data_IF_370196484762
#
_entry.id   IF_370196484762
#
_cell.length_a   1.000
_cell.length_b   1.000
_cell.length_c   1.000
_cell.angle_alpha   90.00
_cell.angle_beta   90.00
_cell.angle_gamma   90.00
#
_symmetry.space_group_name_H-M   'P 1'
#
loop_
_entity.id
_entity.type
_entity.pdbx_description
1 polymer ?
#
# COMPACT_ATOMS: atom_id res chain seq x y z
N UNK A 1 -24.27 -54.50 56.20
CA UNK A 1 -23.93 -53.84 55.31
C UNK A 1 -23.83 -53.85 53.66
N UNK A 2 -24.61 -53.02 52.76
CA UNK A 2 -24.26 -52.66 51.30
C UNK A 2 -24.76 -54.13 50.62
N UNK A 3 -25.77 -54.77 49.61
CA UNK A 3 -26.52 -53.67 49.06
C UNK A 3 -25.97 -53.29 47.57
N UNK A 4 -26.22 -54.12 46.57
CA UNK A 4 -26.72 -53.54 45.34
C UNK A 4 -27.35 -54.71 44.01
N UNK A 5 -28.82 -54.57 44.23
CA UNK A 5 -29.32 -55.08 42.85
C UNK A 5 -28.72 -54.44 41.57
N UNK A 6 -28.73 -55.32 40.50
CA UNK A 6 -28.52 -54.94 39.03
C UNK A 6 -30.06 -55.21 38.43
N UNK A 7 -30.84 -54.63 38.35
CA UNK A 7 -32.07 -55.09 37.19
C UNK A 7 -31.89 -54.57 35.89
N UNK A 8 -31.47 -55.83 34.83
CA UNK A 8 -31.59 -55.71 33.04
C UNK A 8 -33.04 -54.75 32.99
N UNK A 9 -32.71 -53.29 32.23
CA UNK A 9 -33.94 -52.47 31.36
C UNK A 9 -33.31 -52.20 30.19
N UNK A 10 -33.71 -53.10 29.30
CA UNK A 10 -33.67 -52.40 28.14
C UNK A 10 -34.45 -51.21 27.38
N UNK A 11 -33.32 -49.74 27.10
CA UNK A 11 -34.43 -48.75 26.42
C UNK A 11 -33.00 -48.45 25.32
N UNK A 12 -34.10 -48.63 23.98
CA UNK A 12 -33.90 -48.08 22.73
C UNK A 12 -33.93 -46.47 22.56
N UNK A 13 -33.48 -45.75 22.32
CA UNK A 13 -32.89 -44.58 21.63
C UNK A 13 -32.36 -44.51 20.37
N UNK A 14 -33.14 -44.40 19.03
CA UNK A 14 -32.73 -43.93 17.81
C UNK A 14 -32.61 -42.57 17.93
N UNK A 15 -31.84 -41.88 17.29
CA UNK A 15 -31.90 -40.60 16.23
C UNK A 15 -30.66 -40.70 15.28
N UNK A 16 -31.70 -40.19 14.23
CA UNK A 16 -31.47 -40.16 12.54
C UNK A 16 -29.76 -39.38 13.02
N UNK A 17 -29.46 -39.64 11.95
CA UNK A 17 -28.49 -38.43 10.81
C UNK A 17 -28.28 -38.84 9.39
N UNK A 18 -29.26 -37.99 8.84
CA UNK A 18 -29.82 -37.97 7.48
C UNK A 18 -27.75 -37.60 6.83
N UNK A 19 -27.85 -39.02 6.34
CA UNK A 19 -26.34 -38.28 5.36
C UNK A 19 -27.09 -38.25 4.01
N UNK A 20 -26.47 -37.40 3.57
CA UNK A 20 -26.93 -36.41 2.04
C UNK A 20 -25.62 -35.48 1.72
N UNK A 21 -24.17 -36.34 1.49
CA UNK A 21 -23.44 -35.75 0.77
C UNK A 21 -23.11 -36.56 -0.99
N UNK A 22 -23.73 -35.52 -1.46
CA UNK A 22 -24.22 -35.67 -2.77
C UNK A 22 -22.66 -35.72 -3.40
N UNK A 23 -21.78 -36.38 -3.92
CA UNK A 23 -20.49 -36.14 -4.55
C UNK A 23 -20.85 -35.26 -5.90
N UNK A 24 -20.50 -33.82 -5.61
CA UNK A 24 -20.37 -33.35 -7.12
C UNK A 24 -18.47 -33.56 -7.44
N UNK A 25 -18.60 -34.36 -8.33
CA UNK A 25 -17.32 -34.67 -9.38
C UNK A 25 -16.36 -33.49 -9.40
N UNK A 26 -14.93 -33.47 -8.98
CA UNK A 26 -14.39 -32.21 -9.48
C UNK A 26 -13.66 -32.91 -10.48
N UNK A 27 -13.94 -32.70 -12.10
CA UNK A 27 -13.19 -32.70 -13.12
C UNK A 27 -11.89 -31.97 -13.04
N UNK A 28 -10.89 -33.23 -13.64
CA UNK A 28 -9.51 -32.68 -13.64
C UNK A 28 -8.96 -32.70 -14.69
N UNK A 29 -9.15 -30.67 -15.02
CA UNK A 29 -8.75 -30.32 -16.45
C UNK A 29 -8.21 -28.85 -15.76
N UNK A 30 -7.82 -28.40 -15.14
CA UNK A 30 -7.01 -26.45 -14.82
C UNK A 30 -5.80 -26.77 -13.69
N UNK A 31 -5.29 -27.61 -14.35
CA UNK A 31 -3.37 -27.59 -14.03
C UNK A 31 -2.55 -26.11 -14.14
N UNK A 32 -2.42 -25.35 -13.04
CA UNK A 32 -1.71 -24.06 -13.61
C UNK A 32 -2.20 -22.75 -13.88
N UNK A 33 -2.79 -21.95 -13.32
CA UNK A 33 -2.36 -20.69 -13.36
C UNK A 33 -1.99 -20.09 -11.80
N UNK A 34 -0.73 -19.84 -11.59
CA UNK A 34 -0.19 -19.08 -10.62
C UNK A 34 -0.93 -18.39 -9.96
N UNK A 35 -1.99 -18.03 -9.05
CA UNK A 35 -2.08 -16.78 -8.53
C UNK A 35 -1.07 -15.95 -8.68
N UNK A 36 -1.87 -15.04 -8.98
CA UNK A 36 -1.14 -13.63 -8.89
C UNK A 36 -0.37 -13.10 -7.62
N UNK A 37 0.64 -13.38 -7.81
CA UNK A 37 1.44 -13.07 -6.43
C UNK A 37 1.45 -11.36 -6.15
N UNK A 38 0.98 -11.77 -4.95
CA UNK A 38 0.42 -9.75 -4.86
C UNK A 38 1.43 -8.97 -4.71
N UNK A 39 1.39 -7.92 -5.43
CA UNK A 39 2.40 -6.79 -5.78
C UNK A 39 2.99 -6.64 -4.14
N UNK A 40 2.78 -6.52 -3.25
CA UNK A 40 3.26 -6.28 -2.04
C UNK A 40 4.01 -7.28 -1.48
N UNK A 41 3.78 -8.97 -1.79
CA UNK A 41 5.18 -10.17 -1.34
C UNK A 41 5.96 -10.12 -2.57
N UNK A 42 5.60 -9.47 -3.88
CA UNK A 42 6.57 -9.39 -4.60
C UNK A 42 8.14 -8.05 -4.11
N UNK A 43 7.24 -6.92 -3.53
CA UNK A 43 8.26 -5.81 -2.69
C UNK A 43 8.88 -6.31 -1.98
N UNK A 44 8.50 -7.29 -0.67
CA UNK A 44 9.11 -7.81 0.18
C UNK A 44 10.32 -8.70 -0.14
N UNK A 45 9.67 -9.82 -1.29
CA UNK A 45 10.63 -10.81 -1.80
C UNK A 45 11.70 -10.16 -2.41
N UNK A 46 11.39 -8.65 -3.18
CA UNK A 46 12.55 -7.81 -3.46
C UNK A 46 13.38 -7.52 -2.63
N UNK A 47 12.69 -6.60 -1.52
CA UNK A 47 13.38 -6.14 -0.73
C UNK A 47 14.08 -6.87 0.30
N UNK A 48 14.26 -8.17 0.53
CA UNK A 48 14.68 -9.30 0.99
C UNK A 48 16.54 -9.58 0.62
N UNK A 49 16.09 -9.68 -0.70
CA UNK A 49 17.69 -10.04 -1.26
C UNK A 49 18.83 -8.80 -1.41
N UNK A 50 18.28 -7.81 -0.26
CA UNK A 50 19.70 -7.04 0.01
C UNK A 50 19.64 -7.01 1.52
N UNK A 51 19.20 -8.00 2.07
CA UNK A 51 19.51 -8.17 3.48
C UNK A 51 20.99 -7.96 4.20
N UNK A 52 21.34 -7.48 4.99
CA UNK A 52 22.89 -7.24 5.61
C UNK A 52 23.84 -6.80 4.61
N UNK A 53 23.60 -5.79 3.34
CA UNK A 53 23.91 -4.99 2.36
C UNK A 53 24.21 -3.68 3.67
N UNK A 54 25.48 -2.87 3.22
CA UNK A 54 25.84 -1.83 4.19
C UNK A 54 24.99 -0.96 4.41
N UNK A 55 24.53 0.47 4.75
CA UNK A 55 24.26 1.53 4.48
C UNK A 55 25.46 2.26 4.33
N UNK A 56 24.43 2.98 3.27
CA UNK A 56 25.62 4.63 2.48
C UNK A 56 24.93 5.40 2.02
N UNK A 57 25.53 6.54 2.83
CA UNK A 57 24.50 8.04 2.41
C UNK A 57 24.49 8.16 1.18
N UNK A 58 23.47 8.43 0.36
CA UNK A 58 23.38 8.52 -0.97
C UNK A 58 23.00 7.08 -1.91
N UNK A 59 23.67 6.32 -1.27
CA UNK A 59 23.31 5.14 -1.81
C UNK A 59 21.87 4.21 -2.63
N UNK A 60 22.26 3.94 -4.11
CA UNK A 60 20.97 3.61 -4.09
C UNK A 60 21.22 2.32 -5.35
N UNK A 61 22.25 1.71 -4.65
CA UNK A 61 22.49 0.22 -5.24
C UNK A 61 23.15 -1.13 -4.64
N UNK A 62 23.35 -2.19 -4.77
CA UNK A 62 24.20 -3.08 -4.32
C UNK A 62 25.22 -3.00 -3.32
N UNK A 63 26.40 -1.93 -3.89
CA UNK A 63 27.20 -1.39 -2.99
C UNK A 63 26.83 -0.41 -2.02
N UNK A 64 25.50 -0.22 -1.76
CA UNK A 64 25.30 0.12 -0.17
C UNK A 64 24.13 1.31 -0.58
N UNK A 65 23.29 0.76 0.43
CA UNK A 65 22.34 1.90 0.23
C UNK A 65 21.71 3.27 1.19
N UNK A 66 21.29 4.21 1.12
CA UNK A 66 20.48 4.60 2.13
C UNK A 66 18.74 4.38 2.43
N UNK A 67 18.12 4.85 3.25
CA UNK A 67 17.27 4.00 3.71
C UNK A 67 16.14 4.73 2.66
N UNK A 68 16.14 5.76 2.03
CA UNK A 68 15.39 6.15 0.44
C UNK A 68 15.80 6.28 -0.62
N UNK A 69 16.96 5.61 -0.99
CA UNK A 69 17.50 5.21 -1.57
C UNK A 69 17.24 3.12 -1.90
N UNK A 70 17.14 2.87 -0.84
CA UNK A 70 16.75 1.36 -0.86
C UNK A 70 15.15 1.05 -0.89
N UNK A 71 13.91 2.21 -0.52
CA UNK A 71 12.62 1.72 -0.96
C UNK A 71 12.84 2.33 -2.14
N UNK A 72 13.28 3.17 -2.84
CA UNK A 72 13.23 3.71 -4.38
C UNK A 72 13.58 2.67 -5.06
N UNK A 73 14.71 1.99 -4.96
CA UNK A 73 15.35 0.52 -5.52
C UNK A 73 14.39 -0.46 -5.81
N UNK A 74 13.37 -0.85 -4.37
CA UNK A 74 12.50 -1.73 -4.42
C UNK A 74 11.58 -1.62 -5.17
N UNK A 75 11.11 -0.66 -4.62
CA UNK A 75 9.65 -0.20 -5.90
C UNK A 75 10.12 0.41 -7.17
N UNK A 76 10.99 0.09 -7.52
CA UNK A 76 11.12 0.41 -8.94
C UNK A 76 11.19 -1.22 -9.61
N UNK A 77 11.48 -2.13 -8.96
CA UNK A 77 11.22 -3.23 -9.59
C UNK A 77 9.42 -3.54 -9.69
N UNK A 78 8.50 -3.00 -9.16
CA UNK A 78 7.10 -2.89 -10.01
C UNK A 78 6.89 -1.34 -9.95
N UNK A 79 7.85 -1.04 -10.72
CA UNK A 79 7.41 0.16 -11.82
C UNK A 79 6.69 1.20 -11.15
N UNK A 80 7.21 1.57 -10.01
CA UNK A 80 6.96 2.94 -9.27
C UNK A 80 7.84 3.25 -8.54
N UNK A 81 7.82 4.58 -9.18
CA UNK A 81 9.57 5.76 -9.19
C UNK A 81 9.12 6.69 -8.05
N UNK A 82 9.86 6.19 -6.74
CA UNK A 82 9.77 7.12 -5.70
C UNK A 82 11.04 8.27 -5.55
N UNK A 83 10.57 9.49 -5.28
CA UNK A 83 11.90 10.16 -5.37
C UNK A 83 13.23 9.88 -4.09
N UNK A 84 13.91 10.02 -4.19
CA UNK A 84 15.05 9.54 -3.43
C UNK A 84 15.23 10.58 -1.68
N UNK A 85 14.27 11.15 -1.60
CA UNK A 85 14.44 11.52 -0.50
C UNK A 85 13.12 10.85 0.57
N UNK A 86 13.33 10.67 1.79
CA UNK A 86 12.52 10.13 2.62
C UNK A 86 11.06 11.19 3.07
N UNK A 87 11.51 12.60 2.96
CA UNK A 87 10.41 13.53 2.87
C UNK A 87 9.51 13.37 1.64
N UNK A 88 10.11 13.58 0.71
CA UNK A 88 9.41 13.48 -0.61
C UNK A 88 8.68 12.10 -0.74
N UNK A 89 9.14 10.83 -0.13
CA UNK A 89 8.37 9.72 -0.53
C UNK A 89 7.14 9.76 0.57
N UNK A 90 7.44 10.62 1.75
CA UNK A 90 5.97 10.94 2.52
C UNK A 90 5.36 11.26 2.39
N UNK A 91 5.44 12.00 1.30
CA UNK A 91 4.87 13.01 0.69
C UNK A 91 3.66 12.25 -0.18
N UNK A 92 4.17 10.87 -0.66
CA UNK A 92 3.53 9.93 -1.68
C UNK A 92 2.04 9.24 -1.02
N UNK A 93 1.32 8.54 -2.11
CA UNK A 93 0.43 7.93 -1.61
C UNK A 93 -0.68 8.48 -0.61
N UNK A 94 -1.86 7.51 0.33
CA UNK A 94 -2.23 7.92 1.17
C UNK A 94 -1.92 7.47 2.59
N UNK A 95 -2.26 7.96 3.63
CA UNK A 95 -1.82 8.13 4.65
C UNK A 95 -2.87 6.88 5.62
N UNK A 96 -2.00 5.80 6.01
CA UNK A 96 -2.76 5.29 6.75
C UNK A 96 -2.33 5.24 8.07
N UNK A 97 -3.56 5.16 9.20
CA UNK A 97 -2.99 4.56 10.75
C UNK A 97 -2.25 3.21 10.83
N UNK A 98 -1.36 3.27 11.51
CA UNK A 98 -0.30 2.52 11.68
C UNK A 98 -1.04 0.81 11.89
N UNK A 99 -2.12 0.64 12.65
CA UNK A 99 -2.74 -0.32 12.84
C UNK A 99 -3.39 -0.81 11.73
N UNK A 100 -3.73 -0.08 10.59
CA UNK A 100 -4.38 -0.40 9.16
C UNK A 100 -3.71 0.02 8.55
N UNK A 101 -2.09 -0.26 8.77
CA UNK A 101 -0.94 -0.63 7.93
C UNK A 101 -0.41 -2.17 7.15
N UNK A 102 -0.57 -2.15 6.05
CA UNK A 102 -0.46 -3.49 5.43
C UNK A 102 1.48 -3.94 5.03
N UNK A 103 1.74 -5.15 4.77
CA UNK A 103 2.69 -5.14 4.03
C UNK A 103 3.15 -4.78 2.73
N UNK A 104 4.01 -3.59 2.74
CA UNK A 104 4.39 -3.47 1.52
C UNK A 104 4.17 -1.35 1.68
N UNK A 105 3.78 -1.34 2.95
CA UNK A 105 3.41 0.32 3.07
C UNK A 105 4.99 0.76 3.60
N UNK A 106 5.02 1.99 3.23
CA UNK A 106 6.20 2.74 3.88
C UNK A 106 5.85 3.26 5.31
N UNK A 107 7.00 3.28 6.56
CA UNK A 107 6.75 3.73 7.64
C UNK A 107 8.11 4.64 8.13
N UNK A 108 7.30 6.42 8.11
CA UNK A 108 8.27 7.22 8.55
C UNK A 108 8.78 7.11 9.74
N UNK A 109 9.87 7.76 10.13
CA UNK A 109 10.28 8.04 11.10
C UNK A 109 11.36 9.34 11.11
N UNK A 110 11.31 10.00 12.57
CA UNK A 110 12.40 11.22 12.90
C UNK A 110 13.66 10.68 12.79
N UNK A 111 14.50 11.58 12.25
CA UNK A 111 16.47 11.52 11.41
C UNK A 111 16.72 11.33 13.15
N UNK A 112 18.01 11.82 13.23
CA UNK A 112 18.97 11.80 14.29
C UNK A 112 18.43 12.77 15.57
N UNK A 113 17.55 13.47 15.52
CA UNK A 113 17.13 14.01 17.29
C UNK A 113 15.68 14.02 17.18
N UNK A 114 15.27 13.15 17.76
CA UNK A 114 13.82 12.87 18.18
C UNK A 114 13.41 14.03 18.72
N UNK A 115 14.20 15.40 19.40
CA UNK A 115 13.27 16.82 18.99
C UNK A 115 12.61 17.48 18.33
N UNK A 116 12.98 17.17 17.09
CA UNK A 116 12.56 17.84 15.90
C UNK A 116 11.43 16.54 14.90
N UNK A 117 10.31 16.99 15.20
CA UNK A 117 9.47 16.75 13.94
C UNK A 117 9.70 16.62 12.83
N UNK A 118 10.50 16.03 11.95
CA UNK A 118 11.50 15.96 10.88
C UNK A 118 11.68 14.85 10.29
N UNK A 119 10.71 14.01 9.40
CA UNK A 119 11.18 13.11 8.75
C UNK A 119 12.96 12.50 7.97
N UNK A 120 13.30 11.79 8.82
CA UNK A 120 14.99 11.65 8.44
C UNK A 120 15.16 9.98 8.04
N UNK A 121 14.28 9.15 8.10
CA UNK A 121 13.94 7.74 8.11
C UNK A 121 12.79 6.85 7.46
N UNK A 122 13.04 6.25 6.66
CA UNK A 122 12.12 5.66 6.03
C UNK A 122 12.28 3.86 5.97
N UNK A 123 11.07 3.32 6.48
CA UNK A 123 11.56 1.60 5.72
C UNK A 123 9.92 0.83 5.23
N UNK A 124 10.17 -0.19 5.17
CA UNK A 124 9.16 -0.66 4.24
C UNK A 124 8.23 -1.90 5.43
N UNK A 125 7.02 -2.11 5.68
CA UNK A 125 6.29 -2.77 6.49
C UNK A 125 6.66 -3.77 5.93
N UNK A 126 6.86 -5.41 6.63
CA UNK A 126 6.97 -6.18 6.25
C UNK A 126 5.67 -7.56 6.95
N UNK A 127 5.52 -6.69 8.12
CA UNK A 127 4.23 -7.85 8.80
C UNK A 127 3.63 -6.61 9.93
N UNK A 128 2.36 -6.27 10.04
CA UNK A 128 1.15 -6.26 11.07
C UNK A 128 0.22 -7.35 10.46
N UNK A 129 0.33 -7.46 12.14
CA UNK A 129 -0.45 -8.30 13.12
C UNK A 129 -0.70 -7.97 14.49
N UNK A 130 -1.84 -8.73 15.32
CA UNK A 130 -1.93 -8.30 16.50
C UNK A 130 -0.65 -8.31 17.57
N UNK A 131 0.08 -8.76 17.22
CA UNK A 131 1.24 -9.13 18.19
C UNK A 131 2.81 -8.83 17.81
N UNK A 132 2.82 -8.24 16.54
CA UNK A 132 4.17 -7.83 15.57
C UNK A 132 3.70 -6.84 14.61
N UNK A 133 4.60 -5.84 14.54
CA UNK A 133 4.55 -4.63 13.10
C UNK A 133 5.83 -4.69 12.91
N UNK A 134 6.53 -5.32 12.11
CA UNK A 134 7.87 -5.35 11.33
C UNK A 134 7.93 -4.40 10.32
N UNK A 135 9.00 -4.35 9.98
CA UNK A 135 9.67 -3.40 8.85
C UNK A 135 10.68 -3.49 8.48
N UNK A 136 11.51 -3.61 7.27
CA UNK A 136 12.88 -3.55 6.55
C UNK A 136 13.24 -2.41 5.99
N UNK A 137 14.58 -2.08 6.35
CA UNK A 137 15.24 -0.60 6.01
C UNK A 137 16.90 -0.22 6.22
N UNK A 138 17.11 0.12 5.72
CA UNK A 138 18.88 0.48 5.72
C UNK A 138 19.21 1.62 6.82
N UNK A 139 19.67 0.14 8.08
CA UNK A 139 20.19 1.07 9.25
C UNK A 139 21.95 0.97 8.80
N UNK A 140 22.09 2.49 9.56
CA UNK A 140 23.51 3.47 9.66
C UNK A 140 24.15 1.98 10.05
N UNK A 141 24.22 1.29 10.89
CA UNK A 141 24.57 0.30 11.68
C UNK A 141 24.77 -1.24 11.16
N UNK A 142 23.49 -1.67 11.01
CA UNK A 142 23.16 -2.94 10.57
C UNK A 142 23.18 -3.05 9.03
N UNK A 143 23.10 -2.02 8.22
CA UNK A 143 23.02 -2.20 6.88
C UNK A 143 21.26 -2.67 6.32
N UNK A 144 21.36 -2.96 5.70
CA UNK A 144 19.47 -3.62 5.24
C UNK A 144 19.25 -4.70 6.17
N UNK A 145 18.29 -4.17 7.04
CA UNK A 145 17.76 -5.45 7.97
C UNK A 145 16.18 -5.05 8.38
N UNK A 146 15.85 -6.29 9.23
CA UNK A 146 14.24 -6.16 9.54
C UNK A 146 14.48 -5.67 11.15
N UNK A 147 13.39 -4.76 11.48
CA UNK A 147 12.99 -4.62 12.88
C UNK A 147 11.99 -4.39 13.41
N UNK A 148 11.40 -4.58 14.59
CA UNK A 148 10.64 -4.72 15.23
C UNK A 148 9.58 -3.08 15.92
N UNK A 149 9.10 -2.57 15.08
CA UNK A 149 8.14 -1.37 15.33
C UNK A 149 8.11 -1.31 17.05
N UNK A 150 7.36 -1.97 17.44
CA UNK A 150 7.34 -1.64 19.04
C UNK A 150 8.55 -1.50 19.61
N UNK A 151 9.75 -1.46 19.49
CA UNK A 151 10.58 -1.43 20.02
C UNK A 151 10.90 0.23 20.52
N UNK A 152 11.08 0.60 21.74
CA UNK A 152 11.33 1.62 21.97
C UNK A 152 11.98 2.78 21.19
N UNK A 153 12.94 2.58 20.67
CA UNK A 153 13.78 3.40 19.82
C UNK A 153 12.88 3.92 18.95
N UNK A 154 11.70 3.04 17.71
CA UNK A 154 11.22 3.42 16.81
C UNK A 154 9.68 4.21 16.94
N UNK A 155 9.25 3.53 18.14
CA UNK A 155 8.06 3.89 19.11
C UNK A 155 8.31 5.60 18.94
N UNK A 156 8.99 5.92 19.88
CA UNK A 156 9.58 7.55 20.15
C UNK A 156 9.82 7.94 18.48
N UNK A 157 10.11 7.34 17.62
CA UNK A 157 10.86 8.26 16.54
C UNK A 157 9.46 8.23 15.29
N UNK A 158 8.34 7.33 15.68
CA UNK A 158 7.50 7.77 14.76
C UNK A 158 6.73 8.47 14.24
N UNK A 159 6.55 8.69 12.77
CA UNK A 159 5.66 9.91 12.42
C UNK A 159 4.18 9.22 11.88
N UNK A 160 4.43 8.92 10.53
CA UNK A 160 3.64 8.36 9.87
C UNK A 160 4.00 6.89 8.86
N UNK A 161 2.50 6.58 8.12
CA UNK A 161 2.42 5.74 7.17
C UNK A 161 2.20 6.40 5.98
N UNK A 162 2.61 5.44 4.67
CA UNK A 162 1.66 5.81 3.63
C UNK A 162 1.87 4.48 2.77
N UNK A 163 0.66 4.29 2.04
CA UNK A 163 0.42 3.30 1.49
C UNK A 163 0.07 3.97 0.12
N UNK A 164 1.54 3.26 -0.83
CA UNK A 164 1.85 3.29 -2.22
C UNK A 164 1.08 3.20 -3.19
N UNK A 165 0.64 1.79 -2.94
CA UNK A 165 -0.22 0.85 -3.63
C UNK A 165 -1.34 0.83 -3.20
N UNK A 166 -1.79 1.16 -4.28
CA UNK A 166 -3.59 1.01 -4.14
C UNK A 166 -3.90 -0.22 -4.65
N UNK A 167 -4.20 -1.20 -4.64
CA UNK A 167 -4.85 -2.69 -4.99
C UNK A 167 -6.00 -2.59 -6.39
N UNK A 168 -6.57 -1.48 -6.10
CA UNK A 168 -6.82 -1.07 -7.35
C UNK A 168 -6.36 -0.26 -8.64
N UNK A 169 -5.78 0.98 -8.42
CA UNK A 169 -4.84 1.50 -9.29
C UNK A 169 -4.06 0.55 -9.93
N UNK A 170 -3.25 -0.45 -9.12
CA UNK A 170 -2.31 -1.30 -9.91
C UNK A 170 -2.86 -2.40 -10.60
N UNK A 171 -4.34 -2.92 -9.96
CA UNK A 171 -4.93 -3.85 -11.20
C UNK A 171 -5.37 -3.09 -12.28
N UNK A 172 -5.84 -1.75 -12.13
CA UNK A 172 -6.16 -0.83 -13.18
C UNK A 172 -5.29 -0.46 -13.95
N UNK A 173 -3.94 -0.65 -13.66
CA UNK A 173 -2.92 -0.44 -14.53
C UNK A 173 -2.04 -1.33 -15.56
N UNK A 174 -2.59 -2.46 -14.83
CA UNK A 174 -1.50 -3.67 -15.52
C UNK A 174 -2.76 -4.55 -16.01
N UNK A 175 -3.76 -4.22 -16.68
CA UNK A 175 -4.72 -4.84 -17.16
C UNK A 175 -5.44 -3.56 -18.79
N UNK A 176 -4.74 -2.24 -18.76
CA UNK A 176 -5.56 -1.37 -19.69
C UNK A 176 -6.97 -1.69 -19.83
N UNK A 177 -7.74 -1.77 -18.93
CA UNK A 177 -9.22 -1.72 -19.38
C UNK A 177 -9.59 -0.56 -19.12
N UNK A 178 -10.20 0.06 -20.25
CA UNK A 178 -11.51 0.98 -19.76
C UNK A 178 -12.43 0.99 -18.44
N UNK A 179 -12.07 1.29 -17.36
CA UNK A 179 -13.79 0.73 -16.52
C UNK A 179 -14.66 1.89 -16.52
N UNK A 180 -15.39 1.69 -16.94
CA UNK A 180 -16.56 2.78 -16.12
C UNK A 180 -17.39 2.57 -14.72
N UNK A 181 -16.66 3.81 -14.46
CA UNK A 181 -16.91 4.15 -12.96
C UNK A 181 -18.70 4.25 -12.17
N UNK A 182 -19.20 3.43 -13.09
CA UNK A 182 -20.21 3.45 -12.44
C UNK A 182 -20.95 2.43 -11.56
N UNK A 183 -19.91 1.22 -11.60
CA UNK A 183 -19.76 -0.09 -10.42
C UNK A 183 -19.31 -0.14 -9.44
N UNK A 184 -18.14 1.52 -9.05
CA UNK A 184 -17.13 1.28 -7.94
C UNK A 184 -17.97 2.17 -6.65
N UNK A 185 -19.09 2.50 -6.90
CA UNK A 185 -19.84 3.73 -5.84
C UNK A 185 -20.66 2.69 -4.95
N UNK A 186 -21.03 1.72 -5.65
CA UNK A 186 -22.32 0.80 -4.38
C UNK A 186 -21.93 0.20 -3.49
N UNK A 187 -20.32 0.10 -2.65
CA UNK A 187 -19.87 -0.50 -1.98
C UNK A 187 -19.86 0.43 -0.64
N UNK A 188 -20.39 1.43 -0.98
CA UNK A 188 -20.66 2.87 -0.45
C UNK A 188 -21.76 3.24 0.20
N UNK A 189 -22.62 2.49 -0.39
CA UNK A 189 -24.22 3.22 -0.04
C UNK A 189 -24.86 2.65 1.08
N UNK A 190 -24.14 2.94 2.75
CA UNK A 190 -24.81 2.62 3.89
C UNK A 190 -24.79 3.90 4.95
N UNK A 191 -24.18 5.36 4.14
CA UNK A 191 -24.41 6.57 4.85
C UNK A 191 -25.21 7.33 4.13
N UNK A 192 -26.46 7.36 4.59
CA UNK A 192 -27.27 8.40 4.15
C UNK A 192 -26.95 9.89 4.71
N UNK A 193 -26.85 10.53 3.34
CA UNK A 193 -26.47 12.16 3.59
C UNK A 193 -28.11 12.51 2.64
N UNK A 194 -28.98 13.01 2.77
CA UNK A 194 -29.76 13.50 2.15
C UNK A 194 -29.05 14.91 1.88
N UNK A 195 -29.49 15.18 0.35
CA UNK A 195 -30.12 16.31 -0.43
C UNK A 195 -29.52 16.60 -1.66
N UNK A 196 -31.13 16.89 -2.71
CA UNK A 196 -31.43 17.40 -3.46
C UNK A 196 -30.53 17.23 -5.25
N UNK A 197 -31.39 16.95 -6.48
CA UNK A 197 -31.77 16.65 -7.22
C UNK A 197 -31.39 17.69 -8.46
N UNK A 198 -30.67 17.35 -9.06
CA UNK A 198 -30.32 18.37 -10.58
C UNK A 198 -29.74 17.19 -11.48
N UNK A 199 -30.32 17.39 -12.59
CA UNK A 199 -30.21 16.23 -13.21
C UNK A 199 -28.73 16.81 -14.13
N UNK A 200 -28.06 15.62 -14.87
CA UNK A 200 -27.02 15.82 -15.95
C UNK A 200 -27.07 14.89 -17.04
N UNK A 201 -26.80 15.02 -18.09
CA UNK A 201 -26.04 14.41 -19.23
C UNK A 201 -24.59 14.05 -18.88
N UNK A 202 -24.18 12.93 -19.49
CA UNK A 202 -22.92 11.90 -19.82
C UNK A 202 -21.69 12.65 -19.91
N UNK A 203 -20.76 12.65 -18.90
CA UNK A 203 -19.23 13.12 -18.53
C UNK A 203 -18.62 13.32 -20.15
N UNK A 204 -17.84 14.18 -20.36
CA UNK A 204 -16.98 14.41 -21.13
C UNK A 204 -15.83 15.06 -20.60
N UNK A 205 -14.29 14.45 -20.83
CA UNK A 205 -13.45 14.29 -19.93
C UNK A 205 -12.70 16.13 -19.53
N UNK A 206 -13.41 16.57 -18.95
CA UNK A 206 -12.62 18.32 -18.30
C UNK A 206 -11.09 18.52 -18.62
N UNK A 207 -10.66 19.37 -19.58
CA UNK A 207 -9.43 19.26 -19.72
C UNK A 207 -9.06 21.01 -19.13
N UNK A 208 -8.46 21.01 -18.16
CA UNK A 208 -8.28 22.45 -16.98
C UNK A 208 -6.54 23.07 -18.25
N UNK A 209 -6.49 24.61 -17.72
CA UNK A 209 -5.25 24.79 -18.20
C UNK A 209 -4.36 25.49 -16.82
N UNK A 210 -3.42 25.33 -15.66
CA UNK A 210 -2.93 25.82 -15.02
C UNK A 210 -1.65 26.45 -15.42
N UNK A 211 -1.43 27.57 -15.28
CA UNK A 211 -0.04 28.81 -15.13
C UNK A 211 0.64 28.60 -13.96
N UNK A 212 1.42 27.99 -14.15
CA UNK A 212 2.52 27.92 -12.67
C UNK A 212 3.28 29.19 -12.13
N UNK A 213 2.74 28.84 -10.88
CA UNK A 213 2.96 30.38 -9.96
C UNK A 213 4.55 30.35 -9.57
N UNK A 214 5.07 31.33 -9.31
CA UNK A 214 6.52 31.46 -8.46
C UNK A 214 6.20 30.79 -6.97
N UNK A 215 6.65 29.76 -6.84
CA UNK A 215 6.59 28.96 -5.64
C UNK A 215 5.94 27.46 -5.94
N UNK A 216 5.32 27.48 -6.75
CA UNK A 216 4.42 25.70 -7.23
C UNK A 216 5.45 25.01 -7.70
N UNK A 217 5.13 23.56 -7.36
CA UNK A 217 6.02 22.16 -7.62
C UNK A 217 5.11 21.20 -8.29
N UNK A 218 5.47 20.34 -9.17
CA UNK A 218 4.24 19.87 -9.89
C UNK A 218 3.16 18.92 -8.77
N UNK A 219 4.28 18.75 -7.60
CA UNK A 219 3.25 18.00 -6.53
C UNK A 219 2.46 18.85 -5.93
N UNK A 220 2.42 20.40 -5.63
CA UNK A 220 1.32 21.52 -5.10
C UNK A 220 0.31 21.15 -6.24
N UNK A 221 0.51 21.32 -7.40
CA UNK A 221 -0.12 21.55 -8.49
C UNK A 221 -1.12 20.64 -8.93
N UNK A 222 -0.77 19.29 -8.45
CA UNK A 222 -1.14 18.09 -8.83
C UNK A 222 -2.15 18.07 -7.64
N UNK A 223 -1.54 18.20 -6.48
CA UNK A 223 -2.47 17.60 -5.38
C UNK A 223 -3.67 18.86 -5.59
N UNK A 224 -3.39 19.90 -5.61
CA UNK A 224 -4.68 20.66 -5.57
C UNK A 224 -5.39 20.70 -6.64
N UNK A 225 -5.53 19.59 -7.62
CA UNK A 225 -6.06 19.58 -8.50
C UNK A 225 -6.39 17.94 -8.24
N UNK A 226 -6.04 17.12 -7.41
CA UNK A 226 -6.73 15.90 -6.78
C UNK A 226 -6.05 14.65 -8.06
N UNK A 227 -4.97 15.05 -8.78
CA UNK A 227 -4.41 14.58 -9.91
C UNK A 227 -3.19 14.10 -9.13
N UNK A 228 -2.30 12.63 -9.77
CA UNK A 228 -0.95 12.44 -9.91
C UNK A 228 0.26 13.15 -9.96
N UNK A 229 1.32 13.24 -9.65
CA UNK A 229 2.21 14.11 -10.45
C UNK A 229 2.78 13.39 -11.52
N UNK A 230 2.28 11.61 -11.42
CA UNK A 230 2.95 11.25 -13.28
C UNK A 230 1.94 11.68 -13.67
N UNK A 231 0.39 11.77 -13.96
CA UNK A 231 -0.52 11.70 -14.20
C UNK A 231 0.10 13.29 -15.05
N UNK A 232 -0.02 13.95 -14.37
CA UNK A 232 0.22 15.55 -14.74
C UNK A 232 1.69 15.65 -15.53
N UNK A 233 2.96 15.00 -15.31
CA UNK A 233 4.11 14.81 -16.16
C UNK A 233 3.73 13.92 -17.30
N UNK A 234 2.95 13.32 -17.29
CA UNK A 234 2.21 12.02 -18.50
C UNK A 234 1.78 13.02 -19.89
N UNK A 235 0.65 13.77 -19.03
CA UNK A 235 -0.01 14.43 -19.76
C UNK A 235 0.52 15.62 -20.47
N UNK A 236 1.80 16.40 -20.01
CA UNK A 236 2.22 17.30 -20.46
C UNK A 236 3.83 16.94 -20.91
N UNK A 237 3.79 15.73 -21.24
CA UNK A 237 5.13 15.74 -21.41
C UNK A 237 6.55 15.99 -20.99
N UNK A 238 6.72 15.82 -19.80
CA UNK A 238 7.49 16.25 -18.75
C UNK A 238 8.73 15.51 -18.65
N UNK A 239 10.09 15.92 -19.33
CA UNK A 239 11.18 15.30 -19.01
C UNK A 239 11.85 14.96 -17.75
N UNK A 240 11.42 15.52 -16.68
CA UNK A 240 11.49 16.28 -15.17
C UNK A 240 10.65 16.50 -14.44
N UNK A 241 11.05 16.17 -12.82
CA UNK A 241 10.45 16.83 -11.62
C UNK A 241 10.40 18.78 -12.32
N UNK A 242 10.85 19.11 -12.79
CA UNK A 242 11.20 20.48 -12.64
C UNK A 242 10.30 21.67 -13.81
N UNK A 243 9.41 22.47 -13.42
CA UNK A 243 8.28 23.16 -13.96
C UNK A 243 9.10 24.82 -13.21
N UNK A 244 9.08 25.48 -14.22
CA UNK A 244 9.03 27.19 -14.62
C UNK A 244 7.87 28.16 -13.94
N UNK A 245 7.91 29.23 -13.12
CA UNK A 245 7.16 30.30 -13.11
C UNK A 245 6.59 30.70 -14.77
N UNK A 246 5.38 30.28 -15.04
CA UNK A 246 5.04 31.02 -16.13
C UNK A 246 4.39 29.85 -16.93
N UNK A 247 4.96 28.96 -17.22
CA UNK A 247 4.88 27.32 -17.49
C UNK A 247 3.36 26.98 -17.65
N UNK A 248 2.68 26.67 -18.80
CA UNK A 248 1.25 26.08 -18.62
C UNK A 248 1.33 24.72 -18.53
N UNK A 249 0.52 24.10 -17.68
CA UNK A 249 0.14 22.79 -17.76
C UNK A 249 -1.20 22.65 -18.20
N UNK A 250 -1.66 21.48 -18.67
CA UNK A 250 -2.76 20.68 -18.96
C UNK A 250 -3.20 19.67 -18.39
N UNK A 251 -4.48 19.76 -17.51
CA UNK A 251 -4.73 19.34 -16.30
C UNK A 251 -5.91 18.80 -16.89
N UNK A 252 -6.13 17.40 -16.97
CA UNK A 252 -7.57 17.00 -16.90
C UNK A 252 -7.86 15.88 -16.26
N UNK A 253 -8.94 15.77 -15.91
CA UNK A 253 -9.82 15.02 -14.67
C UNK A 253 -9.96 13.37 -15.05
#
# INVERSE_FOLDING_TARGET
MQLKYWVLYSIIFLQHISSCISQTYCDSSVADSAFPICINDSIIKEAEKYLGIKYKFGGISDKGFDCSGFTSHVFSSVSVNLPHSAIGQSNMGISMDIKQSQKGDLIFFKGRSTKLNRIGHVGIIVENNDSIISFIHASVHNGITKSNFNDDYYKKRYICVRRILNDTLNYLAKNNTPIDTSKAVKLTESVQITETTETRKPIDNITSKHTVKKGETLYSIAKANSISTTRLIQQNHLKSNLIKPGQILIISY
#
